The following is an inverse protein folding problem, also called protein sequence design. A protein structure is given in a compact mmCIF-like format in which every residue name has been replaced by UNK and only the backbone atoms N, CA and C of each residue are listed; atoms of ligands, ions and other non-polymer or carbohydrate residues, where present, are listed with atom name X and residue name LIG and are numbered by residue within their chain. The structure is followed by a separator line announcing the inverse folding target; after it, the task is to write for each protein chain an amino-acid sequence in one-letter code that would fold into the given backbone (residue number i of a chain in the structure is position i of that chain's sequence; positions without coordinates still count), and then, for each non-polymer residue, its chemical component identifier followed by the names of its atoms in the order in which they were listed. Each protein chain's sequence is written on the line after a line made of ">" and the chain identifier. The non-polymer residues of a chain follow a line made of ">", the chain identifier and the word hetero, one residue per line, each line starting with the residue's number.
data_IF_851712106911
#
_entry.id   IF_851712106911
#
_cell.length_a   1.000
_cell.length_b   1.000
_cell.length_c   1.000
_cell.angle_alpha   90.00
_cell.angle_beta   90.00
_cell.angle_gamma   90.00
#
_symmetry.space_group_name_H-M   'P 1'
#
loop_
_entity.id
_entity.type
_entity.pdbx_description
1 polymer ?
#
# COMPACT_ATOMS: atom_id res chain seq x y z
N UNK A 1 -3.61 -14.76 4.19
CA UNK A 1 -4.21 -12.98 4.40
C UNK A 1 -3.12 -12.96 5.91
N UNK A 2 -2.09 -12.25 6.45
CA UNK A 2 -1.61 -12.12 7.26
C UNK A 2 -2.70 -11.82 8.29
N UNK A 3 -2.56 -12.11 9.97
CA UNK A 3 -3.01 -11.65 11.17
C UNK A 3 -2.86 -10.41 11.11
N UNK A 4 -3.39 -9.23 11.00
CA UNK A 4 -2.97 -7.77 11.29
C UNK A 4 -3.60 -7.59 12.73
N UNK A 5 -3.24 -6.51 13.12
CA UNK A 5 -3.42 -6.00 14.13
C UNK A 5 -4.15 -4.43 13.55
N UNK A 6 -5.74 -4.12 13.38
CA UNK A 6 -6.16 -3.11 13.23
C UNK A 6 -5.66 -1.45 13.93
N UNK A 7 -5.33 -1.23 15.10
CA UNK A 7 -4.89 -0.60 15.47
C UNK A 7 -3.58 0.08 15.22
N UNK A 8 -2.93 -1.17 15.21
CA UNK A 8 -1.26 -0.90 14.61
C UNK A 8 -1.13 -0.45 13.43
N UNK A 9 -1.97 -0.95 12.39
CA UNK A 9 -2.05 -0.64 10.81
C UNK A 9 -2.61 0.59 11.22
N UNK A 10 -3.93 1.09 11.91
CA UNK A 10 -3.70 2.52 11.76
C UNK A 10 -2.78 3.76 12.05
N UNK A 11 -1.78 3.13 13.67
CA UNK A 11 -0.95 4.09 13.83
C UNK A 11 0.04 4.28 13.01
N UNK A 12 0.59 2.91 12.14
CA UNK A 12 1.48 2.78 11.27
C UNK A 12 1.18 3.90 10.16
N UNK A 13 0.12 3.86 9.46
CA UNK A 13 -0.27 4.46 7.87
C UNK A 13 -0.13 6.30 9.07
N UNK A 14 -0.44 6.40 10.16
CA UNK A 14 -1.06 8.09 10.51
C UNK A 14 0.35 8.28 10.56
N UNK A 15 1.39 7.45 11.07
CA UNK A 15 2.99 8.08 11.12
C UNK A 15 3.79 8.16 10.21
N UNK A 16 2.88 7.44 8.70
CA UNK A 16 3.60 7.79 7.77
C UNK A 16 3.17 9.31 6.62
N UNK A 17 1.78 9.11 7.09
CA UNK A 17 1.34 10.03 6.60
C UNK A 17 1.74 11.88 7.05
N UNK A 18 1.97 11.14 7.98
CA UNK A 18 2.19 12.35 9.12
C UNK A 18 3.85 13.37 8.58
N UNK A 19 4.40 12.09 8.62
CA UNK A 19 5.99 12.25 7.42
C UNK A 19 5.61 13.28 6.45
N UNK A 20 4.97 13.54 5.99
CA UNK A 20 4.09 14.06 4.72
C UNK A 20 3.52 15.26 4.66
N UNK A 21 3.19 15.34 6.06
CA UNK A 21 2.51 16.75 6.18
C UNK A 21 0.96 16.30 6.09
N UNK A 22 0.58 15.43 6.17
CA UNK A 22 -0.99 14.75 6.00
C UNK A 22 -1.20 14.20 7.18
N UNK A 23 -2.87 14.53 7.20
CA UNK A 23 -3.63 13.73 8.07
C UNK A 23 -4.40 12.70 7.34
N UNK A 24 -4.77 11.40 7.89
CA UNK A 24 -6.12 10.77 7.59
C UNK A 24 -7.12 11.40 7.61
N UNK A 25 -7.88 10.32 6.30
CA UNK A 25 -9.28 10.86 5.78
C UNK A 25 -9.94 9.85 6.14
N UNK A 26 -10.59 9.16 5.25
CA UNK A 26 -11.53 7.94 5.01
C UNK A 26 -10.66 7.29 3.77
N UNK A 27 -10.45 6.47 4.57
CA UNK A 27 -9.70 5.17 3.91
C UNK A 27 -9.57 3.91 3.62
N UNK A 28 -10.45 3.03 3.04
CA UNK A 28 -10.89 1.98 2.77
C UNK A 28 -9.62 0.74 1.99
N UNK A 29 -9.77 -0.07 2.67
CA UNK A 29 -9.00 -1.35 1.90
C UNK A 29 -10.00 -2.18 1.59
N UNK A 30 -10.00 -2.97 -0.07
CA UNK A 30 -10.20 -3.95 -0.05
C UNK A 30 -9.58 -5.09 -0.58
N UNK A 31 -9.64 -6.24 -0.12
CA UNK A 31 -8.25 -7.18 -0.32
C UNK A 31 -9.56 -8.37 -0.58
N UNK A 32 -8.85 -8.42 -2.34
CA UNK A 32 -9.41 -9.46 -3.33
C UNK A 32 -8.54 -10.07 -3.82
N UNK A 33 -9.33 -11.08 -5.01
CA UNK A 33 -8.33 -11.69 -5.38
C UNK A 33 -8.03 -11.11 -7.27
N UNK A 34 -6.76 -11.93 -8.04
CA UNK A 34 -6.48 -11.46 -9.09
C UNK A 34 -7.43 -11.35 -10.07
N UNK A 35 -8.64 -12.27 -10.50
CA UNK A 35 -10.01 -11.65 -11.21
C UNK A 35 -11.03 -10.74 -11.11
N UNK A 36 -10.63 -10.36 -9.57
CA UNK A 36 -11.53 -9.14 -8.89
C UNK A 36 -10.77 -7.79 -9.17
N UNK A 37 -9.22 -7.62 -9.17
CA UNK A 37 -8.63 -6.68 -9.29
C UNK A 37 -8.42 -6.54 -11.07
N UNK A 38 -8.11 -7.37 -11.85
CA UNK A 38 -8.29 -7.28 -13.14
C UNK A 38 -9.97 -6.72 -13.92
N UNK A 39 -10.60 -7.31 -12.73
CA UNK A 39 -12.62 -6.96 -13.75
C UNK A 39 -12.03 -5.10 -13.37
N UNK A 40 -11.81 -5.00 -12.24
CA UNK A 40 -11.85 -3.59 -11.24
C UNK A 40 -10.63 -2.37 -12.72
N UNK A 41 -9.56 -3.13 -12.93
CA UNK A 41 -8.67 -2.17 -13.98
C UNK A 41 -9.01 -2.41 -15.32
N UNK A 42 -10.01 -3.31 -15.58
CA UNK A 42 -11.00 -3.08 -17.18
C UNK A 42 -11.86 -2.27 -16.63
N UNK A 43 -12.92 -2.00 -16.01
CA UNK A 43 -14.00 -1.34 -16.04
C UNK A 43 -13.85 -0.11 -15.33
N UNK A 44 -12.49 0.09 -14.65
CA UNK A 44 -12.39 2.04 -14.10
C UNK A 44 -10.87 2.00 -14.85
N UNK A 45 -10.27 2.04 -15.40
CA UNK A 45 -8.98 2.18 -15.43
C UNK A 45 -8.63 2.14 -16.86
N UNK A 46 -9.10 1.00 -17.60
CA UNK A 46 -9.61 0.62 -18.90
C UNK A 46 -7.95 0.08 -19.28
N UNK A 47 -7.80 -0.76 -18.28
CA UNK A 47 -6.22 -1.54 -18.55
C UNK A 47 -6.85 -3.39 -18.58
N UNK A 48 -6.16 -4.06 -19.20
CA UNK A 48 -6.55 -5.44 -19.06
C UNK A 48 -5.20 -6.19 -18.56
N UNK A 49 -4.74 -6.08 -17.44
CA UNK A 49 -4.09 -6.67 -16.57
C UNK A 49 -3.38 -6.90 -15.23
N UNK A 50 -3.11 -7.69 -14.95
CA UNK A 50 -3.27 -7.77 -13.01
C UNK A 50 -1.99 -7.01 -12.24
N UNK A 51 -2.38 -6.68 -11.13
CA UNK A 51 -1.67 -5.73 -10.50
C UNK A 51 -1.79 -6.06 -9.59
N UNK A 52 -0.74 -5.78 -8.51
CA UNK A 52 -0.97 -6.29 -6.87
C UNK A 52 -1.24 -5.00 -5.89
N UNK A 53 -1.99 -4.16 -6.53
CA UNK A 53 -2.80 -2.87 -6.14
C UNK A 53 -3.53 -1.36 -6.94
N UNK A 54 -4.18 -1.23 -6.67
CA UNK A 54 -4.82 -0.09 -6.92
C UNK A 54 -5.58 1.16 -6.34
N UNK A 55 -5.33 1.96 -6.80
CA UNK A 55 -5.33 3.31 -5.71
C UNK A 55 -6.61 3.96 -6.28
N UNK A 56 -7.67 4.54 -5.91
CA UNK A 56 -8.13 5.54 -6.31
C UNK A 56 -8.39 6.70 -4.75
N UNK A 57 -7.66 7.64 -5.41
CA UNK A 57 -7.42 8.70 -4.77
C UNK A 57 -8.36 10.01 -4.87
N UNK A 58 -9.19 10.38 -3.26
CA UNK A 58 -10.04 11.54 -3.31
C UNK A 58 -8.97 11.95 -2.42
N UNK A 59 -7.66 12.39 -2.37
CA UNK A 59 -7.54 13.28 -1.17
C UNK A 59 -7.09 15.03 -1.16
N UNK A 60 -7.42 15.27 -0.24
CA UNK A 60 -7.16 16.92 -0.04
C UNK A 60 -5.55 16.87 0.16
N UNK A 61 -4.82 18.22 -0.41
CA UNK A 61 -3.75 18.62 0.27
C UNK A 61 -3.64 18.41 1.46
N UNK A 62 -4.02 18.12 2.72
CA UNK A 62 -3.83 17.88 4.21
C UNK A 62 -4.24 16.60 4.45
N UNK A 63 -4.80 15.96 3.73
CA UNK A 63 -5.97 14.88 3.98
C UNK A 63 -5.89 13.98 3.56
N UNK A 64 -5.60 12.60 3.67
CA UNK A 64 -5.59 11.32 2.82
C UNK A 64 -6.53 10.49 2.44
N UNK A 65 -7.60 10.54 1.67
CA UNK A 65 -8.64 9.54 1.28
C UNK A 65 -8.32 8.69 0.09
N UNK A 66 -9.23 7.57 0.20
CA UNK A 66 -9.12 7.01 -0.60
C UNK A 66 -9.98 5.58 -0.55
N UNK A 67 -9.71 4.92 -1.96
CA UNK A 67 -9.99 3.36 -2.09
C UNK A 67 -8.78 2.29 -1.82
N UNK A 68 -8.13 1.44 -1.94
CA UNK A 68 -7.36 0.23 -2.28
C UNK A 68 -7.37 -0.90 -2.36
N UNK A 69 -7.38 -1.04 -3.56
CA UNK A 69 -7.51 -2.61 -3.78
C UNK A 69 -6.30 -3.35 -3.66
N UNK A 70 -6.53 -3.91 -2.98
CA UNK A 70 -5.21 -4.85 -2.76
C UNK A 70 -5.43 -6.62 -3.39
N UNK A 71 -4.66 -7.09 -4.26
CA UNK A 71 -5.18 -8.72 -4.39
C UNK A 71 -3.94 -9.60 -3.94
N UNK A 72 -4.43 -10.26 -3.19
CA UNK A 72 -3.97 -11.35 -2.44
C UNK A 72 -3.11 -12.32 -3.20
N UNK A 73 -3.50 -12.72 -4.06
CA UNK A 73 -3.10 -13.63 -4.80
C UNK A 73 -1.33 -13.10 -5.64
N UNK A 74 -1.87 -11.53 -6.01
CA UNK A 74 -0.44 -11.11 -6.75
C UNK A 74 0.51 -10.84 -5.47
N UNK A 75 0.33 -10.78 -3.91
CA UNK A 75 1.22 -10.31 -3.06
C UNK A 75 1.76 -11.39 -2.71
N UNK A 76 1.25 -12.89 -3.39
CA UNK A 76 1.37 -14.22 -2.78
C UNK A 76 2.98 -14.25 -3.60
N UNK A 77 2.57 -13.95 -4.96
CA UNK A 77 3.11 -14.40 -6.71
C UNK A 77 4.52 -13.27 -6.05
N UNK A 78 4.40 -12.24 -5.69
CA UNK A 78 5.39 -11.51 -5.54
C UNK A 78 6.39 -11.79 -4.80
N UNK A 79 5.82 -11.77 -3.71
CA UNK A 79 7.05 -12.69 -2.52
C UNK A 79 7.21 -13.74 -2.79
N UNK A 80 6.87 -14.70 -3.58
CA UNK A 80 7.58 -15.82 -4.02
C UNK A 80 8.92 -15.58 -5.33
N UNK A 81 8.79 -14.39 -5.92
CA UNK A 81 9.26 -13.76 -6.61
C UNK A 81 10.59 -13.59 -6.59
N UNK A 82 10.82 -12.14 -5.24
CA UNK A 82 11.36 -11.73 -4.85
C UNK A 82 12.35 -12.25 -4.04
N UNK A 83 11.70 -13.56 -3.11
CA UNK A 83 12.11 -14.42 -2.30
C UNK A 83 11.91 -13.94 -0.67
N UNK A 84 10.78 -12.94 -0.66
CA UNK A 84 10.70 -12.39 0.49
C UNK A 84 9.35 -13.25 1.21
N UNK A 85 9.29 -13.12 2.86
CA UNK A 85 7.77 -13.38 3.49
C UNK A 85 6.97 -12.70 2.46
N UNK A 86 5.52 -13.93 2.46
CA UNK A 86 4.31 -13.33 2.30
C UNK A 86 3.79 -11.87 3.35
N UNK A 87 4.14 -12.32 4.41
CA UNK A 87 3.66 -11.07 5.38
C UNK A 87 4.52 -9.67 5.07
N UNK A 88 5.61 -9.66 4.93
CA UNK A 88 6.55 -9.13 4.27
C UNK A 88 6.43 -8.34 3.27
N UNK A 89 5.80 -8.63 2.32
CA UNK A 89 5.46 -8.05 1.00
C UNK A 89 4.00 -7.66 1.01
N UNK A 90 3.17 -8.58 1.57
CA UNK A 90 1.86 -7.78 2.03
C UNK A 90 2.02 -6.67 2.62
N UNK A 91 2.56 -6.16 3.69
CA UNK A 91 3.14 -5.03 4.24
C UNK A 91 3.49 -3.83 3.23
N UNK A 92 4.42 -4.53 2.80
CA UNK A 92 4.98 -3.49 1.58
C UNK A 92 3.79 -3.11 0.16
N UNK A 93 3.06 -4.13 -0.18
CA UNK A 93 1.89 -3.87 -0.90
C UNK A 93 0.99 -2.61 -0.05
N UNK A 94 0.64 -2.77 1.40
CA UNK A 94 -0.65 -2.04 2.03
C UNK A 94 0.64 -0.92 2.10
N UNK A 95 1.16 -0.73 2.05
CA UNK A 95 1.90 0.96 2.48
C UNK A 95 2.04 1.52 1.32
N UNK A 96 2.52 0.43 0.59
CA UNK A 96 2.19 1.48 -1.57
C UNK A 96 1.22 2.67 -1.89
N UNK A 97 -0.01 1.84 -1.67
CA UNK A 97 -1.14 2.51 -1.61
C UNK A 97 -1.50 3.94 -0.71
N UNK A 98 -0.83 4.26 0.35
CA UNK A 98 -0.41 4.96 1.31
C UNK A 98 0.46 6.21 0.61
N UNK A 99 0.99 5.93 0.25
CA UNK A 99 2.43 6.53 -0.52
C UNK A 99 1.80 6.90 -1.52
N UNK A 100 1.42 6.75 -2.43
CA UNK A 100 0.07 7.00 -3.67
C UNK A 100 -0.42 7.76 -3.36
N UNK A 101 -0.82 7.76 -2.46
CA UNK A 101 -2.11 8.97 -1.67
C UNK A 101 -1.71 10.17 -0.90
N UNK A 102 -0.48 10.10 -0.41
CA UNK A 102 0.73 10.68 0.15
C UNK A 102 1.44 11.93 -1.31
N UNK A 103 1.22 11.50 -2.51
CA UNK A 103 1.70 12.26 -3.49
C UNK A 103 2.80 11.33 -4.05
N UNK A 104 3.44 10.24 -3.49
CA UNK A 104 4.51 9.49 -4.29
C UNK A 104 4.28 8.69 -5.37
N UNK A 105 4.97 9.11 -6.60
CA UNK A 105 4.73 8.52 -7.95
C UNK A 105 5.34 7.46 -7.94
N UNK A 106 5.56 6.38 -9.28
CA UNK A 106 6.52 5.46 -9.20
C UNK A 106 6.49 4.93 -10.68
N UNK A 107 5.99 5.71 -11.59
CA UNK A 107 5.96 5.22 -12.96
C UNK A 107 6.87 6.48 -13.76
N UNK A 108 7.20 7.58 -13.70
CA UNK A 108 8.34 8.07 -14.12
C UNK A 108 9.46 7.71 -13.47
N UNK A 109 10.48 8.00 -15.00
CA UNK A 109 12.11 8.14 -14.89
C UNK A 109 12.89 8.10 -13.15
N UNK A 110 13.32 7.24 -12.83
CA UNK A 110 13.67 7.38 -11.43
C UNK A 110 12.63 7.41 -9.84
N UNK A 111 11.09 7.69 -10.89
CA UNK A 111 10.20 7.70 -9.48
C UNK A 111 9.85 5.89 -8.39
N UNK A 112 10.73 4.90 -9.28
CA UNK A 112 10.27 3.95 -8.90
C UNK A 112 11.35 3.56 -7.62
N UNK A 113 12.44 4.02 -7.90
CA UNK A 113 13.38 3.85 -6.86
C UNK A 113 13.43 4.87 -5.53
N UNK A 114 12.45 6.02 -5.82
CA UNK A 114 12.11 6.71 -4.68
C UNK A 114 11.15 5.95 -4.08
N UNK A 115 10.17 5.48 -4.89
CA UNK A 115 8.74 4.76 -4.14
C UNK A 115 9.41 3.58 -3.33
N UNK A 116 10.19 2.82 -3.79
CA UNK A 116 11.04 1.56 -3.34
C UNK A 116 11.42 2.05 -1.40
N UNK A 117 12.52 3.43 -1.96
CA UNK A 117 12.92 3.97 -0.72
C UNK A 117 12.09 4.31 0.17
N UNK A 118 10.98 4.87 0.44
CA UNK A 118 9.49 5.03 1.06
C UNK A 118 9.00 4.01 1.54
N UNK A 119 8.83 2.83 0.26
CA UNK A 119 8.14 2.02 1.21
C UNK A 119 9.29 0.89 2.20
N UNK A 120 10.84 1.02 2.27
CA UNK A 120 11.72 0.27 2.93
C UNK A 120 11.38 1.32 4.10
N UNK A 121 11.62 2.61 4.07
CA UNK A 121 11.52 3.36 5.03
C UNK A 121 10.34 3.11 6.51
N UNK A 122 9.41 3.17 5.46
CA UNK A 122 7.93 3.17 5.84
C UNK A 122 7.72 1.41 6.89
N UNK A 123 8.79 0.44 6.17
CA UNK A 123 8.83 -0.96 6.78
C UNK A 123 9.51 -0.62 7.94
N UNK A 124 10.62 0.15 7.90
CA UNK A 124 11.34 0.31 9.62
C UNK A 124 10.37 0.77 10.45
N UNK A 125 9.84 1.85 9.99
CA UNK A 125 8.54 2.48 11.38
C UNK A 125 7.93 1.50 11.78
N UNK A 126 7.62 0.53 10.78
CA UNK A 126 6.43 -0.81 11.61
C UNK A 126 7.12 -1.41 12.21
N UNK A 127 8.46 -1.82 11.94
CA UNK A 127 9.29 -2.66 12.26
C UNK A 127 10.03 -2.13 13.67
N UNK A 128 9.79 -1.19 13.94
CA UNK A 128 9.76 -0.15 15.44
C UNK A 128 9.09 -0.24 16.20
N UNK A 129 8.10 -0.01 15.66
CA UNK A 129 7.05 0.11 16.72
C UNK A 129 6.35 -1.11 17.02
N UNK A 130 6.21 -2.49 15.99
CA UNK A 130 6.54 -3.61 16.73
C UNK A 130 7.26 -4.02 17.95
N UNK A 131 8.32 -3.72 17.32
CA UNK A 131 9.75 -3.72 18.66
C UNK A 131 9.45 -2.82 19.88
N UNK A 132 8.67 -1.52 19.51
CA UNK A 132 8.27 -1.21 20.99
C UNK A 132 7.29 -1.31 21.83
N UNK A 133 6.02 -2.61 21.29
CA UNK A 133 4.90 -3.15 22.04
C UNK A 133 5.43 -4.49 22.89
N UNK A 134 6.40 -4.84 21.97
CA UNK A 134 6.89 -6.33 22.92
C UNK A 134 7.03 -6.23 24.25
#
# INVERSE_FOLDING_TARGET
>A
MPRVDKSLMHEWIEAVARGFGKSLGDISYIFCNDAKILEVNRQFLNHDYFTDVITFDYSRPHRISGDIFISLDTVASNAEMVGATYEREFYRVFIHGILHLCGVNDKGPGEREIMERYEDESLDILTNMIARKK
#
